data_IF_277369277626
#
_entry.id   IF_277369277626
#
_cell.length_a   1.000
_cell.length_b   1.000
_cell.length_c   1.000
_cell.angle_alpha   90.00
_cell.angle_beta   90.00
_cell.angle_gamma   90.00
#
_symmetry.space_group_name_H-M   'P 1'
#
loop_
_entity.id
_entity.type
_entity.pdbx_description
1 polymer ?
#
# COMPACT_ATOMS: atom_id res chain seq x y z
N UNK A 1 -5.94 -32.99 -29.59
CA UNK A 1 -5.01 -33.13 -28.72
C UNK A 1 -4.24 -32.26 -28.29
N UNK A 2 -3.21 -31.19 -28.41
CA UNK A 2 -2.16 -30.33 -28.14
C UNK A 2 -3.06 -29.24 -27.56
N UNK A 3 -3.91 -28.27 -28.92
CA UNK A 3 -4.88 -27.70 -28.28
C UNK A 3 -6.00 -27.55 -27.16
N UNK A 4 -6.33 -28.99 -27.07
CA UNK A 4 -6.80 -29.46 -25.78
C UNK A 4 -6.45 -29.38 -24.37
N UNK A 5 -4.73 -29.51 -24.46
CA UNK A 5 -4.09 -29.57 -23.68
C UNK A 5 -3.93 -28.42 -22.95
N UNK A 6 -3.22 -27.48 -23.88
CA UNK A 6 -2.96 -26.24 -23.76
C UNK A 6 -4.22 -25.28 -23.03
N UNK A 7 -5.43 -25.39 -23.67
CA UNK A 7 -6.66 -25.06 -23.12
C UNK A 7 -6.80 -25.42 -21.85
N UNK A 8 -6.76 -26.57 -21.17
CA UNK A 8 -6.86 -27.40 -19.77
C UNK A 8 -5.57 -26.55 -18.67
N UNK A 9 -4.52 -25.99 -19.59
CA UNK A 9 -3.59 -25.54 -18.42
C UNK A 9 -4.07 -23.75 -18.59
N UNK A 10 -4.48 -23.54 -19.30
CA UNK A 10 -4.90 -22.04 -19.19
C UNK A 10 -6.21 -21.92 -18.28
N UNK A 11 -7.10 -22.74 -18.46
CA UNK A 11 -8.29 -23.37 -17.43
C UNK A 11 -8.19 -22.92 -15.92
N UNK A 12 -7.01 -23.58 -15.93
CA UNK A 12 -6.86 -24.45 -14.41
C UNK A 12 -5.81 -23.03 -14.06
N UNK A 13 -4.99 -22.53 -14.14
CA UNK A 13 -3.91 -20.92 -14.20
C UNK A 13 -5.05 -19.79 -13.81
N UNK A 14 -6.11 -19.65 -15.13
CA UNK A 14 -7.48 -18.99 -14.86
C UNK A 14 -8.33 -19.41 -13.29
N UNK A 15 -8.47 -20.18 -12.99
CA UNK A 15 -9.22 -20.92 -11.88
C UNK A 15 -8.41 -20.60 -10.74
N UNK A 16 -7.05 -20.74 -10.69
CA UNK A 16 -6.39 -20.37 -9.69
C UNK A 16 -6.36 -18.71 -9.28
N UNK A 17 -6.49 -18.33 -10.00
CA UNK A 17 -6.28 -16.86 -9.80
C UNK A 17 -7.77 -16.17 -9.72
N UNK A 18 -8.71 -16.73 -9.97
CA UNK A 18 -10.04 -16.10 -10.35
C UNK A 18 -10.36 -15.28 -9.27
N UNK A 19 -10.73 -15.86 -8.27
CA UNK A 19 -10.84 -14.97 -7.18
C UNK A 19 -9.99 -13.72 -6.41
N UNK A 20 -8.97 -13.56 -7.35
CA UNK A 20 -8.08 -12.22 -6.94
C UNK A 20 -8.89 -10.67 -7.83
N UNK A 21 -9.59 -10.92 -8.57
CA UNK A 21 -10.91 -10.11 -9.42
C UNK A 21 -12.10 -10.15 -8.85
N UNK A 22 -12.26 -10.99 -7.54
CA UNK A 22 -13.50 -10.75 -6.64
C UNK A 22 -13.49 -9.12 -6.19
N UNK A 23 -14.22 -8.40 -6.51
CA UNK A 23 -14.87 -7.20 -5.94
C UNK A 23 -14.77 -7.48 -4.39
N UNK A 24 -13.70 -6.21 -4.09
CA UNK A 24 -13.77 -6.15 -2.44
C UNK A 24 -14.62 -4.81 -1.80
N UNK A 25 -14.62 -3.95 -2.85
CA UNK A 25 -15.99 -2.59 -3.02
C UNK A 25 -15.46 -2.29 -3.95
N UNK A 26 -16.38 -1.21 -4.45
CA UNK A 26 -16.84 0.00 -6.05
C UNK A 26 -15.92 1.00 -5.46
N UNK A 27 -15.26 1.39 -6.59
CA UNK A 27 -14.89 3.47 -6.26
C UNK A 27 -15.72 4.35 -6.41
N UNK A 28 -15.82 5.14 -5.52
CA UNK A 28 -17.19 6.18 -6.06
C UNK A 28 -16.21 7.15 -6.20
N UNK A 29 -14.78 7.15 -6.94
CA UNK A 29 -14.17 8.35 -7.12
C UNK A 29 -13.47 8.24 -8.28
N UNK A 30 -12.68 9.06 -9.03
CA UNK A 30 -11.77 8.98 -9.83
C UNK A 30 -10.02 9.09 -9.17
N UNK A 31 -9.16 8.35 -9.18
CA UNK A 31 -8.07 9.22 -8.37
C UNK A 31 -6.40 8.67 -9.66
N UNK A 32 -6.33 9.89 -9.68
CA UNK A 32 -4.87 9.29 -10.49
C UNK A 32 -3.64 8.94 -10.00
N UNK A 33 -3.01 8.22 -10.68
CA UNK A 33 -1.83 7.68 -9.72
C UNK A 33 -0.41 8.38 -8.92
N UNK A 34 -0.65 9.61 -8.98
CA UNK A 34 0.17 10.99 -8.29
C UNK A 34 -0.65 10.90 -7.15
N UNK A 35 -2.13 10.93 -6.86
CA UNK A 35 -2.85 11.29 -5.79
C UNK A 35 -3.08 9.92 -4.87
N UNK A 36 -2.60 8.72 -5.28
CA UNK A 36 -2.74 7.55 -5.04
C UNK A 36 -1.35 7.20 -4.01
N UNK A 37 -0.38 7.77 -5.19
CA UNK A 37 0.89 7.49 -4.30
C UNK A 37 0.81 8.35 -3.37
N UNK A 38 0.66 9.43 -2.55
CA UNK A 38 0.41 10.44 -2.08
C UNK A 38 -0.68 9.76 -0.84
N UNK A 39 -1.99 9.30 -1.26
CA UNK A 39 -2.82 7.98 -0.68
C UNK A 39 -1.70 6.78 0.64
N UNK A 40 -0.94 6.59 -0.52
CA UNK A 40 -0.11 5.21 0.36
C UNK A 40 0.64 5.82 0.99
N UNK A 41 1.25 7.36 0.98
CA UNK A 41 2.15 7.89 2.11
C UNK A 41 1.13 7.68 3.61
N UNK A 42 0.08 8.43 2.73
CA UNK A 42 -1.06 8.23 4.10
C UNK A 42 -1.52 7.25 4.88
N UNK A 43 -1.37 6.10 4.15
CA UNK A 43 -1.57 5.16 4.78
C UNK A 43 -0.08 4.15 5.59
N UNK A 44 0.58 4.45 5.24
CA UNK A 44 2.14 4.39 5.98
C UNK A 44 2.18 5.35 6.83
N UNK A 45 2.12 6.34 7.08
CA UNK A 45 2.28 7.41 8.04
C UNK A 45 1.05 7.13 9.30
N UNK A 46 -0.10 6.88 8.47
CA UNK A 46 -1.50 6.39 9.52
C UNK A 46 -1.55 5.18 10.30
N UNK A 47 -0.85 3.43 9.71
CA UNK A 47 -0.48 2.51 10.04
C UNK A 47 0.43 3.01 11.18
N UNK A 48 1.49 3.61 11.03
CA UNK A 48 2.85 3.18 11.92
C UNK A 48 2.34 5.11 13.28
N UNK A 49 1.79 5.35 13.22
CA UNK A 49 1.69 6.57 13.73
C UNK A 49 2.95 7.59 13.25
N UNK A 50 3.63 7.33 12.61
CA UNK A 50 4.12 8.45 11.91
C UNK A 50 4.14 9.90 12.05
N UNK A 51 5.29 10.52 11.78
CA UNK A 51 4.87 12.44 11.41
C UNK A 51 5.06 12.43 9.88
N UNK A 52 5.62 11.33 9.43
CA UNK A 52 5.91 11.65 7.65
C UNK A 52 5.16 10.20 7.00
N UNK A 53 5.03 10.05 6.33
CA UNK A 53 4.90 9.11 5.59
C UNK A 53 5.06 8.98 4.08
N UNK A 54 6.53 8.75 3.64
CA UNK A 54 6.81 8.74 2.30
C UNK A 54 7.10 7.99 1.35
N UNK A 55 6.21 8.10 0.38
CA UNK A 55 5.97 6.99 -1.10
C UNK A 55 6.59 7.78 -2.36
N UNK A 56 7.35 6.54 -3.06
CA UNK A 56 7.79 6.85 -4.13
C UNK A 56 6.72 6.75 -4.92
N UNK A 57 6.69 7.95 -6.20
CA UNK A 57 5.87 8.06 -7.28
C UNK A 57 5.85 6.74 -7.92
N UNK A 58 7.20 6.60 -8.42
CA UNK A 58 7.15 5.17 -9.02
C UNK A 58 6.84 3.96 -8.67
N UNK A 59 6.77 3.86 -7.26
CA UNK A 59 5.92 2.76 -6.54
C UNK A 59 4.48 2.31 -7.10
N UNK A 60 3.89 3.38 -7.48
CA UNK A 60 2.32 3.39 -7.53
C UNK A 60 2.53 3.13 -9.47
N UNK A 61 1.80 2.23 -9.87
CA UNK A 61 1.54 1.54 -11.31
C UNK A 61 0.51 1.89 -12.03
N UNK A 62 -0.35 1.87 -11.08
CA UNK A 62 -2.21 1.98 -12.08
C UNK A 62 -2.96 3.40 -11.27
N UNK A 63 -3.87 3.90 -11.92
CA UNK A 63 -5.13 5.00 -11.59
C UNK A 63 -6.42 4.32 -11.13
N UNK A 64 -7.24 4.44 -10.25
CA UNK A 64 -8.68 4.17 -9.71
C UNK A 64 -9.87 5.32 -10.58
N UNK A 65 -10.13 4.38 -11.69
CA UNK A 65 -11.80 4.96 -12.23
C UNK A 65 -13.00 5.07 -11.20
N UNK A 66 -13.96 6.19 -11.50
CA UNK A 66 -15.08 6.26 -10.99
C UNK A 66 -15.82 4.97 -11.57
N UNK A 67 -16.58 3.95 -10.35
CA UNK A 67 -17.36 2.88 -10.46
C UNK A 67 -16.60 1.32 -10.90
N UNK A 68 -14.74 1.78 -10.64
CA UNK A 68 -13.93 0.46 -10.45
C UNK A 68 -14.28 0.24 -9.47
N UNK A 69 -14.27 -1.85 -9.92
CA UNK A 69 -13.84 -2.66 -9.04
C UNK A 69 -13.26 -2.65 -8.13
N UNK A 70 -12.52 -2.43 -6.84
CA UNK A 70 -11.72 -2.58 -6.29
C UNK A 70 -11.26 -3.82 -5.97
N UNK A 71 -10.62 -4.69 -6.85
CA UNK A 71 -10.53 -6.12 -6.21
C UNK A 71 -9.38 -6.62 -5.37
N UNK A 72 -8.43 -7.26 -5.41
CA UNK A 72 -7.12 -7.62 -4.92
C UNK A 72 -6.08 -7.54 -6.12
N UNK A 73 -6.74 -8.11 -6.91
CA UNK A 73 -5.85 -8.13 -8.60
C UNK A 73 -5.64 -6.25 -9.07
N UNK A 74 -7.01 -5.59 -8.64
CA UNK A 74 -6.64 -4.01 -8.49
C UNK A 74 -5.67 -3.59 -7.87
N UNK A 75 -5.90 -3.71 -6.46
CA UNK A 75 -4.90 -2.91 -5.59
C UNK A 75 -3.63 -3.42 -5.57
N UNK A 76 -3.25 -4.66 -6.52
CA UNK A 76 -2.00 -5.29 -6.80
C UNK A 76 -1.73 -4.56 -7.63
N UNK A 77 -2.31 -4.21 -8.68
CA UNK A 77 -1.84 -3.32 -10.05
C UNK A 77 -1.25 -2.09 -9.84
N UNK A 78 -1.67 -1.76 -8.78
CA UNK A 78 -1.69 -0.29 -8.31
C UNK A 78 -0.59 -0.38 -7.42
N UNK A 79 0.26 -1.52 -6.88
CA UNK A 79 1.15 -1.40 -5.92
C UNK A 79 1.69 -3.20 -6.03
N UNK A 80 2.60 -3.34 -7.63
CA UNK A 80 2.53 -4.38 -8.01
C UNK A 80 4.29 -4.92 -6.93
N UNK A 81 4.83 -4.03 -6.29
CA UNK A 81 6.27 -4.15 -5.90
C UNK A 81 6.14 -4.55 -4.11
N UNK A 82 6.76 -6.00 -3.74
CA UNK A 82 6.51 -6.49 -2.52
C UNK A 82 7.30 -5.70 -1.59
N UNK A 83 7.61 -4.34 -1.46
CA UNK A 83 7.90 -3.28 -1.08
C UNK A 83 7.32 -2.91 0.76
N UNK A 84 8.49 -3.33 1.24
CA UNK A 84 7.67 -3.22 3.01
C UNK A 84 8.34 -1.87 3.64
N UNK A 85 7.10 -0.82 4.78
CA UNK A 85 7.92 -0.12 5.33
C UNK A 85 9.09 -0.58 6.00
N UNK A 86 9.67 0.81 6.18
CA UNK A 86 10.82 0.60 7.22
C UNK A 86 10.50 1.52 7.89
N UNK A 87 10.90 1.99 9.30
CA UNK A 87 10.41 2.97 9.55
C UNK A 87 11.91 3.67 10.89
N UNK A 88 12.27 4.87 10.65
CA UNK A 88 13.26 5.29 11.11
C UNK A 88 13.19 7.04 11.47
N UNK A 89 14.14 7.44 12.07
CA UNK A 89 13.97 9.08 12.61
C UNK A 89 14.81 9.49 12.04
N UNK A 90 14.70 10.76 11.57
CA UNK A 90 16.05 11.69 11.24
C UNK A 90 15.57 13.07 11.74
N UNK A 91 16.51 13.98 11.28
CA UNK A 91 16.30 15.11 11.34
C UNK A 91 15.70 15.82 10.99
N UNK A 92 15.02 17.02 10.82
CA UNK A 92 14.67 18.19 9.77
C UNK A 92 15.32 18.42 8.30
N UNK A 93 16.29 18.80 8.73
CA UNK A 93 17.52 18.77 7.40
C UNK A 93 17.50 17.08 6.24
N UNK A 94 17.56 15.97 7.45
CA UNK A 94 17.38 14.59 6.67
C UNK A 94 16.03 14.75 5.85
N UNK A 95 15.19 15.03 6.79
CA UNK A 95 13.71 14.67 5.82
C UNK A 95 13.54 15.68 4.96
N UNK A 96 13.89 16.54 4.97
CA UNK A 96 14.35 17.52 3.41
C UNK A 96 14.57 17.11 2.16
N UNK A 97 15.48 16.45 2.57
CA UNK A 97 16.32 15.72 1.57
C UNK A 97 16.00 14.30 1.45
N UNK A 98 15.42 13.91 2.27
CA UNK A 98 14.22 12.82 1.52
C UNK A 98 13.15 12.74 0.95
N UNK A 99 12.71 14.24 1.40
CA UNK A 99 11.48 14.26 0.57
C UNK A 99 11.46 14.70 -0.94
N UNK A 100 13.09 15.58 -1.32
CA UNK A 100 13.47 15.74 -2.38
C UNK A 100 13.04 15.13 -3.70
N UNK A 101 12.08 14.69 -4.08
CA UNK A 101 11.36 14.18 -5.12
C UNK A 101 10.05 13.01 -5.48
N UNK A 102 9.62 12.58 -3.86
CA UNK A 102 8.88 11.73 -3.60
C UNK A 102 7.64 12.33 -2.95
N UNK A 103 6.59 11.62 -2.73
CA UNK A 103 5.27 11.72 -1.93
C UNK A 103 5.58 11.98 -0.50
N UNK A 104 5.11 12.89 -0.09
CA UNK A 104 5.26 13.02 1.45
C UNK A 104 3.50 13.44 2.40
N UNK A 105 3.52 12.71 3.20
CA UNK A 105 2.24 12.84 3.50
C UNK A 105 2.21 13.02 5.02
N UNK A 106 2.17 14.57 5.75
CA UNK A 106 2.21 14.83 6.68
C UNK A 106 0.48 14.50 8.02
N UNK A 107 1.01 14.21 9.20
CA UNK A 107 0.51 14.05 10.23
C UNK A 107 -0.21 15.32 10.10
N UNK A 108 -1.71 15.53 10.87
CA UNK A 108 -2.56 16.24 10.83
C UNK A 108 -1.39 17.50 12.04
N UNK A 109 -1.95 18.80 11.58
CA UNK A 109 -0.80 19.98 12.66
C UNK A 109 0.84 19.21 12.35
N UNK A 110 1.16 19.06 11.18
CA UNK A 110 2.62 18.98 10.37
C UNK A 110 2.59 19.56 8.97
N UNK A 111 3.17 19.82 8.43
CA UNK A 111 3.74 20.86 7.04
C UNK A 111 5.05 20.82 6.89
N UNK A 112 5.28 21.10 5.36
CA UNK A 112 6.27 21.40 5.15
C UNK A 112 7.46 22.68 6.29
N UNK A 113 6.61 23.65 5.86
CA UNK A 113 6.42 25.40 6.69
C UNK A 113 7.19 24.69 8.31
N UNK A 114 6.75 23.73 8.94
CA UNK A 114 6.86 23.55 10.51
C UNK A 114 7.83 22.41 10.38
N UNK A 115 8.87 22.34 9.32
CA UNK A 115 9.82 21.53 9.84
C UNK A 115 10.76 22.19 10.50
N UNK A 116 11.79 22.09 11.60
CA UNK A 116 12.90 22.55 12.00
C UNK A 116 13.90 21.55 11.66
N UNK A 117 14.97 22.04 11.15
CA UNK A 117 16.20 21.44 10.56
C UNK A 117 16.74 20.61 11.65
N UNK A 118 16.98 21.23 12.71
CA UNK A 118 17.47 20.21 14.17
C UNK A 118 16.46 19.42 14.95
N UNK A 119 15.53 18.98 14.67
CA UNK A 119 14.23 18.40 15.59
C UNK A 119 14.00 17.18 14.44
N UNK A 120 13.80 15.99 15.69
CA UNK A 120 13.84 14.63 15.15
C UNK A 120 12.43 14.54 14.89
N UNK A 121 12.02 13.70 13.71
CA UNK A 121 10.85 13.27 13.27
C UNK A 121 11.00 12.15 12.80
N UNK A 122 9.53 11.08 13.06
CA UNK A 122 9.52 10.18 12.97
C UNK A 122 8.96 9.77 11.57
N UNK A 123 9.70 8.67 10.65
CA UNK A 123 9.38 8.86 8.87
C UNK A 123 9.22 7.47 8.68
N UNK A 124 7.88 7.14 8.07
CA UNK A 124 7.16 6.20 7.68
C UNK A 124 7.81 5.95 6.14
N UNK A 125 8.63 5.12 5.75
CA UNK A 125 9.21 4.99 4.41
C UNK A 125 9.08 3.97 3.66
N UNK A 126 8.71 3.27 2.32
CA UNK A 126 9.06 2.16 1.83
C UNK A 126 10.37 1.73 1.95
N UNK A 127 10.95 0.46 1.54
CA UNK A 127 12.03 0.20 1.71
C UNK A 127 12.92 0.37 0.35
N UNK A 128 12.19 0.35 -0.80
CA UNK A 128 13.16 0.92 -1.77
C UNK A 128 13.29 2.42 -1.47
N UNK A 129 12.62 3.23 -1.66
CA UNK A 129 13.51 4.66 -0.90
C UNK A 129 14.98 5.18 0.31
N UNK A 130 14.13 4.04 1.24
CA UNK A 130 15.52 3.61 2.54
C UNK A 130 16.52 3.16 1.65
N UNK A 131 16.73 2.15 0.77
CA UNK A 131 17.86 1.66 0.40
C UNK A 131 18.74 2.57 -0.95
N UNK A 132 17.86 3.30 -1.47
CA UNK A 132 18.15 3.97 -2.57
C UNK A 132 18.97 5.69 -2.17
N UNK A 133 18.57 6.12 -0.86
CA UNK A 133 19.23 7.36 -0.23
C UNK A 133 20.34 6.81 0.58
N UNK A 134 21.86 6.98 0.65
CA UNK A 134 22.97 6.44 1.08
C UNK A 134 22.71 6.93 3.00
N UNK A 135 22.37 7.97 3.25
CA UNK A 135 22.14 8.77 3.84
C UNK A 135 21.27 8.07 5.37
N UNK A 136 19.97 7.80 4.90
CA UNK A 136 18.75 7.18 5.71
C UNK A 136 19.57 5.28 5.81
N UNK A 137 20.85 4.59 5.01
CA UNK A 137 20.85 3.99 5.86
C UNK A 137 21.78 3.73 6.75
N UNK A 138 22.01 4.20 6.65
CA UNK A 138 23.45 5.06 7.85
C UNK A 138 22.64 5.12 8.87
N UNK A 139 21.18 4.63 9.39
CA UNK A 139 20.01 5.31 10.72
C UNK A 139 19.83 4.13 11.20
N UNK A 140 19.41 3.85 12.20
CA UNK A 140 18.92 2.51 13.19
C UNK A 140 17.51 2.83 12.49
N UNK A 141 17.23 1.19 11.93
CA UNK A 141 15.90 1.49 11.22
C UNK A 141 15.02 0.20 11.92
N UNK A 142 13.76 0.07 11.66
CA UNK A 142 13.03 -0.46 11.97
C UNK A 142 11.93 -1.55 10.50
N UNK A 143 12.52 -2.18 10.19
CA UNK A 143 11.95 -2.96 9.21
C UNK A 143 10.54 -3.79 9.81
N UNK A 144 9.49 -3.46 9.35
CA UNK A 144 7.67 -3.58 9.82
C UNK A 144 7.91 -5.18 9.29
N UNK A 145 8.24 -5.54 7.58
CA UNK A 145 7.64 -6.82 7.45
C UNK A 145 6.44 -6.18 6.75
N UNK A 146 5.68 -5.58 6.88
CA UNK A 146 4.39 -5.38 6.52
C UNK A 146 4.45 -4.52 5.10
N UNK A 147 3.81 -4.84 4.09
CA UNK A 147 3.61 -4.64 2.15
C UNK A 147 2.83 -3.04 2.51
N UNK A 148 3.75 -2.57 1.31
CA UNK A 148 2.77 -1.49 0.88
C UNK A 148 1.29 -1.31 0.71
N UNK A 149 1.12 -3.03 -0.05
CA UNK A 149 0.32 -3.65 -0.83
C UNK A 149 -0.96 -4.11 0.70
N UNK A 150 -0.40 -5.13 1.49
CA UNK A 150 -0.81 -5.47 2.78
C UNK A 150 -1.72 -4.25 3.47
N UNK A 151 -1.45 -2.46 3.30
CA UNK A 151 -1.88 -1.55 4.01
C UNK A 151 -3.04 -1.23 3.25
N UNK A 152 -3.16 -1.01 2.04
CA UNK A 152 -4.33 -0.87 1.08
C UNK A 152 -5.03 -1.77 0.97
N UNK A 153 -5.47 -3.00 0.68
CA UNK A 153 -5.95 -4.62 1.37
C UNK A 153 -6.41 -4.52 2.87
N UNK A 154 -5.60 -4.06 3.24
CA UNK A 154 -6.45 -4.03 4.64
C UNK A 154 -7.81 -2.77 5.20
N UNK A 155 -7.15 -1.53 4.25
CA UNK A 155 -8.19 -0.54 4.63
C UNK A 155 -9.14 -0.80 3.71
N UNK A 156 -9.23 -1.36 2.49
CA UNK A 156 -10.40 -1.02 1.85
C UNK A 156 -11.30 -2.21 1.95
N UNK A 157 -10.92 -3.55 2.31
CA UNK A 157 -11.51 -4.83 3.40
C UNK A 157 -12.22 -3.99 4.44
N UNK A 158 -11.10 -2.89 5.28
CA UNK A 158 -12.18 -2.93 6.67
C UNK A 158 -13.15 -1.62 6.28
N UNK A 159 -12.93 -1.13 5.17
CA UNK A 159 -13.99 -0.37 4.50
C UNK A 159 -15.32 -0.86 4.34
N UNK A 160 -14.52 -2.22 3.51
CA UNK A 160 -16.07 -2.31 3.00
C UNK A 160 -17.61 -3.06 4.18
N UNK A 161 -16.71 -3.27 5.09
CA UNK A 161 -17.56 -3.48 5.89
C UNK A 161 -18.36 -2.56 7.03
N UNK A 162 -18.09 -1.34 6.45
CA UNK A 162 -19.03 -0.16 6.99
C UNK A 162 -19.35 0.71 5.59
N UNK A 163 -18.77 0.93 4.73
CA UNK A 163 -19.44 1.61 3.55
C UNK A 163 -19.46 1.08 2.19
N UNK A 164 -20.77 1.28 1.47
CA UNK A 164 -20.91 1.14 0.21
C UNK A 164 -19.77 0.92 -0.83
N UNK A 165 -19.27 2.27 -0.53
CA UNK A 165 -18.54 2.69 -1.89
C UNK A 165 -17.21 3.09 -1.24
N UNK A 166 -16.06 2.92 -2.17
CA UNK A 166 -15.06 3.83 -1.59
C UNK A 166 -14.30 5.52 -2.20
N UNK A 167 -13.78 5.83 -1.36
CA UNK A 167 -13.52 7.07 -1.55
C UNK A 167 -12.00 7.08 -0.72
N UNK A 168 -10.61 8.03 -1.25
CA UNK A 168 -9.77 8.17 -0.69
C UNK A 168 -9.66 8.73 0.81
N UNK A 169 -10.78 10.38 0.76
CA UNK A 169 -11.14 10.67 1.96
C UNK A 169 -12.04 9.84 2.93
N UNK A 170 -12.70 9.09 3.02
CA UNK A 170 -12.58 7.78 4.20
C UNK A 170 -11.84 7.56 5.12
N UNK A 171 -12.45 7.39 6.34
CA UNK A 171 -11.59 7.15 7.31
C UNK A 171 -10.85 5.70 7.52
N UNK A 172 -9.33 6.05 7.61
CA UNK A 172 -8.49 5.21 7.44
C UNK A 172 -8.70 4.38 8.06
N UNK A 173 -8.83 2.86 8.29
CA UNK A 173 -9.15 1.56 9.08
C UNK A 173 -8.88 0.50 9.31
N UNK A 174 -7.49 0.21 10.27
CA UNK A 174 -6.59 -0.64 10.64
C UNK A 174 -7.03 -1.74 11.94
N UNK A 175 -7.19 -2.62 11.61
CA UNK A 175 -7.44 -3.85 13.06
C UNK A 175 -8.87 -3.42 13.34
N UNK A 176 -9.66 -3.29 13.05
CA UNK A 176 -11.46 -3.47 13.06
C UNK A 176 -11.54 -5.01 12.99
N UNK A 177 -11.76 -5.53 13.86
CA UNK A 177 -11.99 -6.68 14.32
C UNK A 177 -13.03 -7.04 12.67
N UNK A 178 -11.94 -7.39 11.46
CA UNK A 178 -13.16 -8.10 10.71
C UNK A 178 -12.64 -9.10 10.08
N UNK A 179 -13.50 -9.43 9.38
CA UNK A 179 -13.36 -11.46 9.67
C UNK A 179 -11.81 -12.08 8.47
N UNK A 180 -10.88 -12.30 9.15
CA UNK A 180 -10.27 -13.05 8.53
C UNK A 180 -9.19 -13.01 7.64
N UNK A 181 -8.14 -12.96 7.65
CA UNK A 181 -7.27 -13.53 6.67
C UNK A 181 -7.47 -15.13 6.14
N UNK A 182 -8.30 -15.82 5.90
CA UNK A 182 -8.38 -16.93 5.49
C UNK A 182 -8.49 -17.27 3.91
N UNK A 183 -8.57 -16.23 3.26
CA UNK A 183 -8.59 -16.25 1.65
C UNK A 183 -7.30 -17.10 1.11
N UNK A 184 -6.12 -16.38 1.88
CA UNK A 184 -5.19 -17.13 0.95
C UNK A 184 -4.21 -18.39 1.84
N UNK A 185 -4.83 -18.64 2.44
CA UNK A 185 -4.10 -20.08 3.55
C UNK A 185 -4.87 -21.11 3.38
N UNK A 186 -6.30 -21.11 2.74
CA UNK A 186 -7.08 -21.96 2.65
C UNK A 186 -7.04 -23.10 1.09
N UNK A 187 -6.42 -22.19 -0.05
CA UNK A 187 -6.07 -22.77 -1.46
C UNK A 187 -4.78 -23.44 -1.31
N UNK A 188 -4.04 -23.05 -0.32
CA UNK A 188 -2.56 -24.17 -0.23
C UNK A 188 -2.88 -25.39 0.72
N UNK A 189 -3.81 -25.50 1.07
CA UNK A 189 -4.37 -26.63 2.02
C UNK A 189 -5.08 -27.95 1.36
N UNK A 190 -4.94 -27.58 -0.29
CA UNK A 190 -5.90 -28.82 -1.12
C UNK A 190 -5.19 -29.44 -2.34
N UNK A 191 -3.46 -29.89 -2.38
CA UNK A 191 -2.69 -30.58 -3.05
C UNK A 191 -2.60 -31.71 -1.79
N UNK A 192 -3.44 -32.92 -2.04
CA UNK A 192 -3.17 -34.27 -1.66
C UNK A 192 -2.28 -34.21 -2.46
N UNK A 193 -1.09 -34.88 -2.28
CA UNK A 193 -0.53 -35.95 -2.38
C UNK A 193 -0.69 -37.32 -2.61
#
# INVERSE_FOLDING_TARGET
MEQSSIKFKIDNFYNEISGLYDPIMISGENIERSSLSNYIGKLMQSKFGADVGLHNTGGTRDSISNGESLSYAKLHAISPFDNTVVLIDVTGEELWDAIGGENAYFRTGLSMNDIQMQSTYKLALNDYIFGSKWFLRDKPAVFTGVTVLDLFVETVENQSSVYETWTSTLPIMFNQNVSLFAHLITYSSQIHI
#
